data_IF_270724778081
#
_entry.id   IF_270724778081
#
_cell.length_a   1.000
_cell.length_b   1.000
_cell.length_c   1.000
_cell.angle_alpha   90.00
_cell.angle_beta   90.00
_cell.angle_gamma   90.00
#
_symmetry.space_group_name_H-M   'P 1'
#
loop_
_entity.id
_entity.type
_entity.pdbx_description
1 polymer ?
#
# COMPACT_ATOMS: atom_id res chain seq x y z
N UNK A 1 23.60 -24.75 14.80
CA UNK A 1 22.53 -24.19 15.08
C UNK A 1 22.53 -23.26 15.71
N UNK A 2 21.34 -22.13 15.60
CA UNK A 2 21.65 -20.68 16.61
C UNK A 2 21.14 -21.11 17.71
N UNK A 3 21.34 -21.28 18.72
CA UNK A 3 20.51 -21.24 19.89
C UNK A 3 19.34 -19.96 20.17
N UNK A 4 18.63 -20.41 20.51
CA UNK A 4 17.37 -19.55 20.88
C UNK A 4 17.68 -18.55 22.19
N UNK A 5 17.83 -17.41 21.94
CA UNK A 5 17.57 -16.55 23.44
C UNK A 5 16.12 -16.61 23.92
N UNK A 6 16.12 -16.94 24.85
CA UNK A 6 14.69 -16.84 25.89
C UNK A 6 15.19 -15.29 26.58
N UNK A 7 13.41 -14.58 26.56
CA UNK A 7 13.53 -13.48 27.18
C UNK A 7 12.59 -13.76 27.88
N UNK A 8 12.97 -13.47 29.54
CA UNK A 8 11.78 -13.92 30.50
C UNK A 8 10.67 -13.05 30.67
N UNK A 9 9.62 -13.39 31.25
CA UNK A 9 8.80 -11.95 31.35
C UNK A 9 9.15 -10.50 32.18
N UNK A 10 9.95 -10.75 33.11
CA UNK A 10 10.76 -9.25 33.70
C UNK A 10 11.37 -8.70 32.51
N UNK A 11 12.21 -9.07 31.99
CA UNK A 11 12.67 -8.47 31.18
C UNK A 11 12.44 -7.33 29.93
N UNK A 12 11.01 -7.58 29.81
CA UNK A 12 10.43 -7.76 28.57
C UNK A 12 9.08 -6.62 28.82
N UNK A 13 8.33 -5.43 28.48
CA UNK A 13 6.94 -4.82 28.35
C UNK A 13 5.14 -5.55 28.16
N UNK A 14 6.02 -6.51 27.55
CA UNK A 14 4.38 -7.02 26.70
C UNK A 14 3.29 -7.57 28.37
N UNK A 15 2.43 -6.97 28.31
CA UNK A 15 1.28 -7.56 29.17
C UNK A 15 0.43 -8.57 28.21
N UNK A 16 -0.61 -9.53 29.40
CA UNK A 16 -1.70 -9.51 28.85
C UNK A 16 -2.80 -8.98 28.32
N UNK A 17 -2.54 -7.86 28.72
CA UNK A 17 -3.77 -6.80 29.44
C UNK A 17 -3.85 -6.19 27.79
N UNK A 18 -2.63 -6.25 27.43
CA UNK A 18 -2.37 -5.56 25.76
C UNK A 18 -2.27 -6.51 24.77
N UNK A 19 -2.84 -7.67 24.74
CA UNK A 19 -3.54 -8.57 24.02
C UNK A 19 -4.66 -8.85 23.83
N UNK A 20 -5.24 -8.95 22.69
CA UNK A 20 -6.77 -8.67 22.58
C UNK A 20 -7.39 -10.03 23.03
N UNK A 21 -8.22 -9.84 23.63
CA UNK A 21 -9.28 -11.10 24.29
C UNK A 21 -9.46 -12.09 23.31
N UNK A 22 -9.78 -11.79 22.37
CA UNK A 22 -9.90 -12.99 21.08
C UNK A 22 -8.11 -14.30 20.88
N UNK A 23 -7.57 -13.29 20.56
CA UNK A 23 -6.25 -13.69 20.70
C UNK A 23 -6.04 -14.58 21.49
N UNK A 24 -6.34 -14.33 22.71
CA UNK A 24 -5.71 -14.97 24.11
C UNK A 24 -7.05 -16.45 24.24
N UNK A 25 -7.45 -15.89 24.00
CA UNK A 25 -8.67 -17.13 23.72
C UNK A 25 -8.16 -18.54 22.74
N UNK A 26 -7.50 -17.61 21.51
CA UNK A 26 -7.42 -19.07 20.39
C UNK A 26 -5.96 -19.54 21.47
N UNK A 27 -5.18 -18.57 21.76
CA UNK A 27 -4.09 -19.14 22.21
C UNK A 27 -3.97 -20.05 23.50
N UNK A 28 -4.92 -19.63 24.63
CA UNK A 28 -5.01 -20.97 25.57
C UNK A 28 -5.47 -22.19 24.87
N UNK A 29 -6.41 -21.61 24.40
CA UNK A 29 -7.30 -23.04 23.40
C UNK A 29 -6.44 -23.97 22.88
N UNK A 30 -5.06 -23.59 21.77
CA UNK A 30 -4.33 -24.19 21.77
C UNK A 30 -3.49 -24.87 22.93
N UNK A 31 -2.88 -24.33 23.45
CA UNK A 31 -2.58 -24.65 24.66
C UNK A 31 -2.62 -25.90 25.29
N UNK A 32 -4.05 -25.25 25.92
CA UNK A 32 -4.52 -26.59 26.41
C UNK A 32 -5.40 -27.89 25.64
N UNK A 33 -5.08 -27.92 24.34
CA UNK A 33 -5.15 -28.80 23.67
C UNK A 33 -3.93 -29.46 23.47
N UNK A 34 -2.61 -29.62 23.94
CA UNK A 34 -1.36 -29.68 23.94
C UNK A 34 -0.55 -28.98 22.80
N UNK A 35 -1.13 -27.99 22.19
CA UNK A 35 -0.15 -27.72 21.16
C UNK A 35 0.64 -26.53 21.44
N UNK A 36 1.71 -26.33 20.85
CA UNK A 36 2.44 -24.98 20.95
C UNK A 36 1.69 -23.92 20.60
N UNK A 37 1.77 -22.54 21.61
CA UNK A 37 0.91 -21.71 21.25
C UNK A 37 1.47 -20.42 21.03
N UNK A 38 1.85 -19.90 19.93
CA UNK A 38 2.10 -18.38 20.20
C UNK A 38 2.11 -17.03 19.23
N UNK A 39 1.84 -15.98 19.89
CA UNK A 39 2.06 -14.71 19.16
C UNK A 39 3.49 -14.65 18.33
N UNK A 40 3.21 -14.25 17.15
CA UNK A 40 4.56 -13.85 16.07
C UNK A 40 4.23 -12.48 15.52
N UNK A 41 5.24 -12.73 14.59
CA UNK A 41 5.05 -11.09 13.74
C UNK A 41 4.97 -9.63 14.12
N UNK A 42 4.22 -8.84 13.39
CA UNK A 42 3.73 -7.46 13.57
C UNK A 42 3.45 -7.49 15.14
N UNK A 43 2.57 -8.41 15.57
CA UNK A 43 1.81 -8.14 16.92
C UNK A 43 3.06 -7.90 18.32
N UNK A 44 3.90 -8.84 18.06
CA UNK A 44 4.76 -8.99 18.92
C UNK A 44 6.05 -7.46 18.90
N UNK A 45 6.24 -7.27 17.77
CA UNK A 45 7.18 -6.19 17.50
C UNK A 45 6.13 -4.80 18.13
N UNK A 46 4.85 -4.65 17.28
CA UNK A 46 3.93 -3.17 18.11
C UNK A 46 4.25 -3.59 19.63
N UNK A 47 3.84 -4.60 20.25
CA UNK A 47 3.65 -4.82 21.30
C UNK A 47 4.88 -3.91 22.22
N UNK A 48 6.34 -4.32 21.95
CA UNK A 48 7.58 -4.38 22.23
C UNK A 48 7.56 -2.72 22.12
N UNK A 49 6.94 -2.13 21.38
CA UNK A 49 7.27 -0.64 20.76
C UNK A 49 5.98 0.12 21.81
N UNK A 50 5.09 -0.54 22.21
CA UNK A 50 4.34 0.04 23.07
C UNK A 50 3.32 1.07 22.50
N UNK A 51 2.97 0.36 20.86
CA UNK A 51 1.97 0.31 20.36
C UNK A 51 0.56 -0.71 20.04
N UNK A 52 -0.21 -0.62 20.17
CA UNK A 52 -1.98 -0.96 20.23
C UNK A 52 -1.26 -1.99 18.48
N UNK A 53 -1.45 -3.45 18.61
CA UNK A 53 -1.19 -4.28 17.49
C UNK A 53 -2.69 -3.69 16.49
N UNK A 54 -2.90 -4.18 15.00
CA UNK A 54 -4.31 -4.13 14.63
C UNK A 54 -4.34 -5.48 14.18
N UNK A 55 -3.82 -6.52 14.26
CA UNK A 55 -3.78 -7.80 14.02
C UNK A 55 -2.87 -8.33 15.18
N UNK A 56 -3.46 -9.64 15.48
CA UNK A 56 -2.67 -10.80 16.17
C UNK A 56 -2.24 -11.95 15.44
N UNK A 57 -1.24 -12.36 14.91
CA UNK A 57 -0.91 -13.67 13.78
C UNK A 57 -0.80 -14.89 14.95
N UNK A 58 -0.94 -16.22 15.41
CA UNK A 58 -0.78 -17.18 15.94
C UNK A 58 0.14 -18.30 14.93
N UNK A 59 1.41 -18.03 15.81
CA UNK A 59 2.11 -19.53 15.03
C UNK A 59 2.01 -20.80 16.05
N UNK A 60 1.84 -22.05 15.56
CA UNK A 60 1.64 -23.53 16.16
C UNK A 60 2.00 -24.57 15.93
N UNK A 61 2.41 -25.29 16.18
CA UNK A 61 2.84 -26.96 15.48
C UNK A 61 1.69 -27.21 15.44
N UNK A 62 0.47 -26.90 15.80
CA UNK A 62 -0.96 -27.74 15.27
C UNK A 62 -0.99 -27.53 14.03
N UNK A 63 -1.50 -29.17 13.10
CA UNK A 63 -1.85 -28.66 11.70
C UNK A 63 -2.93 -28.36 11.56
N UNK A 64 -2.87 -27.07 10.24
CA UNK A 64 -4.56 -26.71 9.46
C UNK A 64 -5.74 -27.88 10.00
N UNK A 65 -5.27 -28.88 9.73
CA UNK A 65 -7.04 -29.59 9.91
C UNK A 65 -7.15 -30.02 11.55
N UNK A 66 -6.19 -30.08 12.29
CA UNK A 66 -6.16 -30.09 13.96
C UNK A 66 -6.71 -28.50 14.15
N UNK A 67 -6.46 -27.45 13.75
CA UNK A 67 -7.25 -26.02 14.23
C UNK A 67 -8.26 -26.02 13.38
N UNK A 68 -8.50 -26.96 12.55
CA UNK A 68 -10.06 -27.00 12.01
C UNK A 68 -11.34 -27.48 13.06
N UNK A 69 -10.11 -28.66 13.59
CA UNK A 69 -11.22 -29.45 14.28
C UNK A 69 -11.34 -28.90 15.91
N UNK A 70 -10.08 -28.68 15.82
CA UNK A 70 -10.34 -27.78 17.41
C UNK A 70 -10.95 -26.49 17.66
N UNK A 71 -11.53 -25.78 16.59
CA UNK A 71 -12.47 -24.60 15.98
C UNK A 71 -13.11 -24.54 15.11
N UNK A 72 -14.47 -24.98 15.69
CA UNK A 72 -15.62 -25.00 14.55
C UNK A 72 -15.83 -23.61 13.55
N UNK A 73 -15.73 -22.81 14.39
CA UNK A 73 -15.54 -21.65 13.88
C UNK A 73 -14.31 -20.96 12.84
N UNK A 74 -13.83 -22.15 12.22
CA UNK A 74 -12.63 -21.72 11.27
C UNK A 74 -13.01 -22.27 10.16
N UNK A 75 -12.07 -21.61 9.22
CA UNK A 75 -11.73 -21.57 7.64
C UNK A 75 -10.33 -22.10 7.38
N UNK A 76 -10.07 -23.18 6.63
CA UNK A 76 -8.93 -22.93 5.83
C UNK A 76 -8.51 -22.20 4.85
N UNK A 77 -7.65 -21.26 4.71
CA UNK A 77 -7.27 -20.31 3.25
C UNK A 77 -6.22 -20.40 2.93
N UNK A 78 -5.94 -19.86 1.48
CA UNK A 78 -4.56 -19.58 1.17
C UNK A 78 -4.40 -21.34 0.05
N UNK A 79 -4.05 -20.98 -0.78
CA UNK A 79 -2.89 -22.37 -1.88
C UNK A 79 -1.83 -22.63 -1.88
N UNK A 80 -0.93 -21.16 -1.73
CA UNK A 80 -0.20 -21.07 -1.41
C UNK A 80 0.30 -21.56 -0.25
N UNK A 81 0.07 -20.98 0.77
CA UNK A 81 0.21 -21.28 1.84
C UNK A 81 -0.75 -21.27 3.36
N UNK A 82 -1.35 -23.01 3.86
CA UNK A 82 -2.48 -22.61 3.94
C UNK A 82 -2.22 -22.06 5.83
N UNK A 83 -3.43 -21.44 5.64
CA UNK A 83 -3.59 -20.47 6.98
C UNK A 83 -5.08 -21.30 7.61
N UNK A 84 -5.11 -20.98 8.72
CA UNK A 84 -6.47 -21.26 9.50
C UNK A 84 -6.92 -19.86 10.02
N UNK A 85 -8.06 -19.22 9.66
CA UNK A 85 -8.98 -18.24 10.08
C UNK A 85 -9.76 -19.04 10.75
N UNK A 86 -9.93 -18.22 12.25
CA UNK A 86 -11.04 -18.52 13.35
C UNK A 86 -11.86 -16.94 13.51
N UNK A 87 -13.26 -17.14 13.53
CA UNK A 87 -13.68 -15.94 13.16
C UNK A 87 -14.33 -16.11 14.20
N UNK A 88 -14.57 -15.18 15.05
CA UNK A 88 -15.64 -14.27 16.12
C UNK A 88 -16.37 -13.02 15.30
N UNK A 89 -17.32 -13.34 15.14
CA UNK A 89 -18.23 -12.18 14.01
C UNK A 89 -17.37 -11.97 13.50
N UNK A 90 -16.93 -10.18 13.27
CA UNK A 90 -16.41 -9.56 12.29
C UNK A 90 -14.89 -9.90 12.59
N UNK A 91 -14.69 -10.35 13.67
CA UNK A 91 -12.89 -10.39 13.61
C UNK A 91 -12.54 -11.83 13.25
N UNK A 92 -11.35 -11.48 13.03
CA UNK A 92 -10.27 -12.84 12.49
C UNK A 92 -8.87 -12.94 13.20
N UNK A 93 -9.05 -14.22 13.98
CA UNK A 93 -7.40 -14.51 14.05
C UNK A 93 -6.82 -15.41 12.85
N UNK A 94 -6.12 -14.53 12.66
CA UNK A 94 -4.67 -15.69 11.56
C UNK A 94 -3.83 -16.99 12.04
N UNK A 95 -4.34 -18.21 12.24
CA UNK A 95 -3.39 -19.20 12.53
C UNK A 95 -2.76 -20.11 12.08
N UNK A 96 -1.06 -19.92 11.77
CA UNK A 96 -0.45 -20.63 11.00
C UNK A 96 0.88 -21.48 11.65
N UNK A 97 0.54 -22.50 11.15
CA UNK A 97 1.25 -23.81 11.46
C UNK A 97 2.96 -23.61 10.95
N UNK A 98 3.75 -23.62 11.95
CA UNK A 98 5.90 -23.72 11.94
C UNK A 98 5.55 -24.47 10.74
N UNK A 99 6.51 -23.95 9.57
CA UNK A 99 6.88 -24.22 8.65
C UNK A 99 8.39 -24.70 8.42
N UNK A 100 8.48 -26.02 7.91
CA UNK A 100 9.67 -26.08 7.24
C UNK A 100 11.11 -24.91 6.93
N UNK A 101 12.04 -24.61 7.02
CA UNK A 101 13.24 -24.20 6.26
C UNK A 101 13.57 -24.51 5.32
N UNK A 102 13.52 -23.68 4.08
CA UNK A 102 13.79 -24.44 2.65
C UNK A 102 15.16 -24.76 2.17
N UNK A 103 16.08 -24.69 3.63
CA UNK A 103 17.48 -25.67 3.63
C UNK A 103 17.92 -27.04 3.26
N UNK A 104 16.42 -28.07 3.76
CA UNK A 104 16.58 -28.87 3.68
C UNK A 104 15.87 -30.29 2.19
N UNK A 105 16.91 -29.10 0.90
CA UNK A 105 16.29 -30.29 -0.38
C UNK A 105 17.42 -31.93 -0.45
N UNK A 106 17.32 -32.60 0.40
CA UNK A 106 17.68 -33.82 0.56
C UNK A 106 16.85 -34.42 0.96
N UNK A 107 15.62 -34.12 1.46
CA UNK A 107 14.43 -35.17 1.78
C UNK A 107 13.15 -34.94 0.70
N UNK A 108 13.73 -35.10 -0.51
CA UNK A 108 12.83 -34.99 -1.50
C UNK A 108 12.17 -36.64 -1.40
N UNK A 109 10.91 -36.67 -0.57
CA UNK A 109 9.91 -37.87 -0.63
C UNK A 109 8.94 -37.30 -1.84
N UNK A 110 8.13 -38.06 -2.51
CA UNK A 110 7.46 -37.60 -3.63
C UNK A 110 5.94 -36.99 -3.63
N UNK A 111 6.20 -36.49 -2.56
CA UNK A 111 4.90 -35.75 -2.57
C UNK A 111 5.04 -34.05 -2.77
N UNK A 112 4.27 -33.79 -3.76
CA UNK A 112 4.60 -32.49 -4.26
C UNK A 112 4.15 -31.15 -3.36
N UNK A 113 3.93 -30.88 -2.51
CA UNK A 113 3.69 -29.93 -1.59
C UNK A 113 4.85 -28.49 -1.58
N UNK A 114 5.89 -28.92 -1.72
CA UNK A 114 6.56 -27.75 -2.83
C UNK A 114 6.93 -27.77 -3.94
N UNK A 115 6.36 -26.67 -4.68
CA UNK A 115 7.01 -26.10 -5.78
C UNK A 115 7.26 -24.79 -6.37
N UNK A 116 8.45 -24.62 -7.03
CA UNK A 116 9.61 -23.72 -7.86
C UNK A 116 8.91 -23.54 -9.19
N UNK A 117 8.93 -22.39 -9.41
CA UNK A 117 9.18 -22.04 -11.06
C UNK A 117 10.31 -21.98 -11.14
N UNK A 118 10.71 -22.26 -12.88
CA UNK A 118 12.34 -22.10 -13.17
C UNK A 118 13.34 -21.04 -12.67
N UNK A 119 12.15 -20.19 -12.11
CA UNK A 119 13.26 -19.22 -11.40
C UNK A 119 13.67 -19.07 -10.10
N UNK A 120 13.53 -19.87 -9.96
CA UNK A 120 13.52 -20.06 -8.16
C UNK A 120 12.19 -20.11 -7.52
N UNK A 121 11.60 -19.16 -7.89
CA UNK A 121 10.42 -18.44 -7.01
C UNK A 121 8.92 -19.71 -6.61
N UNK A 122 8.49 -19.57 -5.15
CA UNK A 122 8.15 -20.40 -4.46
C UNK A 122 6.69 -20.59 -5.02
N UNK A 123 6.16 -21.46 -5.33
CA UNK A 123 4.50 -21.90 -5.85
C UNK A 123 3.83 -22.74 -4.86
N UNK A 124 4.11 -23.32 -4.23
CA UNK A 124 3.50 -23.52 -2.86
C UNK A 124 4.67 -24.14 -1.92
N UNK A 125 3.83 -24.35 -0.53
CA UNK A 125 5.30 -24.35 0.32
C UNK A 125 4.40 -24.25 1.73
N UNK A 126 3.67 -26.07 1.50
CA UNK A 126 2.70 -26.44 2.72
C UNK A 126 3.40 -27.33 3.56
N UNK A 127 5.08 -27.56 3.55
CA UNK A 127 5.90 -28.11 4.27
C UNK A 127 6.01 -27.95 5.56
N UNK A 128 5.74 -28.62 6.69
CA UNK A 128 5.23 -27.91 7.95
C UNK A 128 6.76 -28.70 8.74
N UNK A 129 7.33 -27.69 10.18
CA UNK A 129 8.55 -27.89 10.34
C UNK A 129 8.44 -27.32 12.23
N UNK A 130 9.66 -27.20 12.72
CA UNK A 130 9.55 -26.56 14.04
C UNK A 130 9.81 -24.96 14.36
N UNK A 131 9.87 -24.56 15.24
CA UNK A 131 9.49 -22.89 15.19
C UNK A 131 10.55 -22.60 14.79
N UNK A 132 11.99 -22.91 14.62
CA UNK A 132 13.51 -22.28 14.55
C UNK A 132 13.12 -22.23 13.03
N UNK A 133 12.60 -23.14 12.02
CA UNK A 133 12.53 -23.65 10.80
C UNK A 133 11.74 -22.22 10.36
N UNK A 134 10.39 -22.18 10.97
CA UNK A 134 9.85 -21.03 10.63
C UNK A 134 10.45 -19.46 11.03
N UNK A 135 11.49 -19.37 12.11
CA UNK A 135 12.27 -18.09 11.81
C UNK A 135 12.82 -17.79 10.82
N UNK A 136 13.64 -18.73 10.36
CA UNK A 136 14.24 -18.55 8.86
C UNK A 136 13.73 -18.25 8.00
N UNK A 137 12.63 -18.58 7.54
CA UNK A 137 11.96 -18.34 6.45
C UNK A 137 11.31 -16.47 6.58
N UNK A 138 11.01 -15.86 7.65
CA UNK A 138 10.74 -14.79 7.76
C UNK A 138 11.00 -13.84 6.94
N UNK A 139 10.94 -12.81 7.08
CA UNK A 139 11.46 -11.72 6.02
C UNK A 139 12.78 -11.02 6.92
N UNK A 140 12.05 -10.46 7.80
CA UNK A 140 12.64 -9.51 8.46
C UNK A 140 13.07 -9.96 10.24
N UNK A 141 13.96 -9.15 10.89
CA UNK A 141 14.15 -9.88 12.20
C UNK A 141 13.26 -9.76 13.11
N UNK A 142 12.93 -8.47 12.89
CA UNK A 142 12.04 -7.65 13.62
C UNK A 142 10.41 -8.30 13.75
N UNK A 143 10.40 -9.24 12.83
CA UNK A 143 8.84 -9.55 12.93
C UNK A 143 8.98 -11.32 12.42
N UNK A 144 10.38 -12.05 13.46
CA UNK A 144 10.44 -13.34 13.77
C UNK A 144 10.45 -13.14 15.25
N UNK A 145 10.10 -12.29 16.01
CA UNK A 145 10.11 -12.53 18.03
C UNK A 145 8.65 -13.54 17.84
N UNK A 146 8.79 -14.32 18.78
CA UNK A 146 7.84 -15.02 19.12
C UNK A 146 7.11 -14.76 20.98
N UNK A 147 6.00 -14.79 21.22
CA UNK A 147 5.67 -14.64 22.53
C UNK A 147 4.66 -16.11 22.81
N UNK A 148 5.69 -17.01 23.84
CA UNK A 148 5.23 -18.11 24.40
C UNK A 148 4.16 -17.30 25.27
N UNK A 149 2.79 -17.96 24.81
CA UNK A 149 1.50 -18.26 26.11
C UNK A 149 1.28 -19.18 27.52
N UNK A 150 2.82 -20.04 27.49
CA UNK A 150 2.89 -21.27 28.30
C UNK A 150 3.44 -20.24 29.48
N UNK A 151 4.70 -19.73 29.55
CA UNK A 151 5.76 -19.05 30.13
C UNK A 151 5.95 -17.85 30.13
N UNK A 152 4.51 -16.94 29.33
CA UNK A 152 4.87 -15.46 28.89
C UNK A 152 6.07 -14.65 28.74
N UNK A 153 7.20 -16.07 27.90
CA UNK A 153 8.77 -15.65 27.58
C UNK A 153 8.26 -15.02 25.97
N UNK A 154 9.60 -14.24 25.50
CA UNK A 154 9.69 -14.15 23.82
C UNK A 154 11.32 -14.80 23.74
N UNK A 155 10.96 -15.61 22.32
CA UNK A 155 11.82 -16.41 21.68
C UNK A 155 12.60 -15.89 20.40
N UNK A 156 13.82 -15.68 20.66
CA UNK A 156 14.50 -14.65 19.43
C UNK A 156 15.82 -15.60 19.21
N UNK A 157 15.58 -16.13 17.71
CA UNK A 157 16.55 -16.81 17.23
C UNK A 157 17.70 -15.38 16.05
N UNK A 158 17.19 -14.29 16.15
CA UNK A 158 17.81 -13.38 15.41
C UNK A 158 18.47 -12.15 15.49
N UNK A 159 18.37 -12.34 17.27
CA UNK A 159 19.08 -11.00 17.40
C UNK A 159 17.86 -9.78 17.45
N UNK A 160 16.45 -9.66 17.19
CA UNK A 160 15.39 -9.11 16.79
C UNK A 160 14.99 -8.41 17.96
N UNK A 161 15.63 -8.66 19.14
CA UNK A 161 14.89 -7.38 20.52
C UNK A 161 15.88 -6.22 20.20
N UNK A 162 17.23 -6.74 20.03
CA UNK A 162 18.41 -5.85 19.76
C UNK A 162 17.96 -4.79 18.48
N UNK A 163 17.44 -5.01 17.37
CA UNK A 163 17.09 -4.48 16.06
C UNK A 163 15.41 -3.75 16.56
N UNK A 164 14.73 -4.16 17.23
CA UNK A 164 13.91 -3.30 17.94
C UNK A 164 14.11 -2.27 18.91
N UNK A 165 15.28 -2.95 19.04
CA UNK A 165 15.55 -1.73 20.34
C UNK A 165 16.41 -0.34 19.60
N UNK A 166 17.02 -0.88 18.74
CA UNK A 166 17.88 0.25 18.14
C UNK A 166 16.83 0.58 17.06
N UNK A 167 16.11 0.33 16.30
CA UNK A 167 14.92 0.71 15.51
C UNK A 167 16.19 0.61 13.96
N UNK A 168 16.27 -0.76 14.14
CA UNK A 168 16.74 -1.13 12.53
C UNK A 168 15.80 -2.17 12.19
N UNK A 169 15.93 -2.11 10.55
CA UNK A 169 15.31 -3.36 9.29
C UNK A 169 16.56 -4.00 8.81
N UNK A 170 16.61 -5.52 9.64
CA UNK A 170 17.76 -6.07 8.93
C UNK A 170 16.60 -7.61 8.26
N UNK A 171 17.04 -7.67 6.98
CA UNK A 171 16.72 -9.10 6.58
C UNK A 171 17.19 -10.16 6.89
N UNK A 172 16.58 -11.16 7.37
CA UNK A 172 16.82 -12.64 7.88
C UNK A 172 17.94 -13.31 6.93
N UNK A 173 18.91 -13.82 7.32
CA UNK A 173 19.32 -14.81 6.51
C UNK A 173 20.51 -13.92 5.08
N UNK A 174 21.12 -13.97 4.23
CA UNK A 174 21.87 -13.38 3.35
C UNK A 174 20.52 -12.84 2.36
N UNK A 175 21.36 -11.32 2.54
CA UNK A 175 20.07 -10.28 1.93
C UNK A 175 19.61 -10.54 0.41
N UNK A 176 21.12 -10.74 -0.58
CA UNK A 176 21.54 -11.51 -1.72
C UNK A 176 20.61 -12.33 -2.30
N UNK A 177 20.67 -13.40 -1.83
CA UNK A 177 20.08 -14.56 -1.48
C UNK A 177 18.09 -14.11 -1.86
N UNK A 178 18.18 -13.49 -0.48
CA UNK A 178 16.76 -13.76 0.01
C UNK A 178 15.76 -12.27 -1.01
N UNK A 179 16.28 -11.37 -1.48
CA UNK A 179 15.85 -10.57 -2.25
C UNK A 179 15.76 -11.17 -4.00
N UNK A 180 16.64 -11.90 -4.18
CA UNK A 180 16.39 -13.15 -5.38
C UNK A 180 14.94 -13.73 -5.43
N UNK A 181 15.54 -14.37 -4.40
CA UNK A 181 14.07 -14.98 -3.96
C UNK A 181 12.56 -14.95 -4.39
N UNK A 182 12.43 -13.44 -3.65
CA UNK A 182 11.65 -12.59 -3.55
C UNK A 182 11.56 -10.96 -3.16
N UNK A 183 11.40 -10.62 -4.98
CA UNK A 183 11.85 -9.49 -5.20
C UNK A 183 10.90 -8.41 -4.12
N UNK A 184 9.75 -8.96 -3.79
CA UNK A 184 9.00 -8.13 -3.31
C UNK A 184 9.25 -7.60 -1.62
N UNK A 185 10.52 -7.98 -1.15
CA UNK A 185 11.04 -8.32 0.10
C UNK A 185 11.11 -6.43 0.04
N UNK A 186 12.18 -6.48 -0.87
CA UNK A 186 12.76 -4.38 -1.03
C UNK A 186 11.59 -3.82 -0.81
N UNK A 187 10.75 -4.13 -1.34
CA UNK A 187 9.22 -2.68 -1.19
C UNK A 187 8.67 -2.98 0.38
N UNK A 188 9.01 -4.35 0.78
CA UNK A 188 8.50 -5.03 2.31
C UNK A 188 9.45 -4.00 2.91
N UNK A 189 10.76 -3.62 2.36
CA UNK A 189 11.74 -3.09 3.60
C UNK A 189 11.32 -1.64 3.92
N UNK A 190 10.96 -0.79 2.47
CA UNK A 190 10.39 0.55 2.37
C UNK A 190 9.84 0.82 3.51
N UNK A 191 8.56 0.01 2.88
CA UNK A 191 7.03 -0.25 3.58
C UNK A 191 7.26 0.18 5.30
N UNK A 192 8.50 -0.62 5.78
CA UNK A 192 8.52 -1.09 7.21
C UNK A 192 9.40 0.21 7.87
N UNK A 193 10.35 0.30 7.19
CA UNK A 193 11.24 1.46 7.10
C UNK A 193 10.52 2.72 7.48
N UNK A 194 9.47 2.90 6.43
CA UNK A 194 8.60 4.20 6.51
C UNK A 194 7.49 3.90 7.44
N UNK A 195 6.99 2.90 7.70
CA UNK A 195 5.74 2.58 8.65
C UNK A 195 6.35 2.74 9.99
N UNK A 196 7.55 1.97 10.90
CA UNK A 196 8.17 2.10 12.06
C UNK A 196 9.13 3.12 11.86
N UNK A 197 9.45 3.82 11.31
CA UNK A 197 10.83 4.72 11.55
C UNK A 197 12.02 4.11 11.70
N UNK A 198 12.26 3.23 11.01
CA UNK A 198 13.57 2.20 10.90
C UNK A 198 14.67 2.59 10.28
N UNK A 199 15.68 2.54 10.29
CA UNK A 199 16.55 2.43 9.33
C UNK A 199 16.82 1.12 9.07
N UNK A 200 17.32 0.62 7.91
CA UNK A 200 17.29 -0.62 6.76
C UNK A 200 18.80 -0.78 7.42
N UNK A 201 19.02 -1.99 7.99
CA UNK A 201 20.60 -2.21 8.33
C UNK A 201 21.32 -2.31 6.89
N UNK A 202 22.99 -1.79 6.84
CA UNK A 202 23.59 -1.56 5.69
C UNK A 202 23.80 -2.98 4.87
N UNK A 203 23.68 -4.26 5.79
CA UNK A 203 23.81 -5.42 4.54
C UNK A 203 22.89 -5.76 4.04
N UNK A 204 21.55 -5.22 4.31
CA UNK A 204 19.86 -5.43 4.18
C UNK A 204 19.85 -4.06 2.95
N UNK A 205 20.43 -2.76 2.88
CA UNK A 205 20.15 -1.99 2.24
C UNK A 205 21.25 -2.10 0.74
N UNK A 206 22.21 -2.46 0.89
CA UNK A 206 23.35 -2.32 -0.31
C UNK A 206 22.41 -3.59 -1.24
N UNK A 207 22.04 -4.21 -1.47
CA UNK A 207 21.54 -5.43 -2.35
C UNK A 207 20.24 -4.83 -3.03
N UNK A 208 19.96 -3.45 -2.12
CA UNK A 208 18.38 -3.01 -2.84
C UNK A 208 18.85 -2.16 -3.93
N UNK A 209 20.33 -1.61 -4.16
CA UNK A 209 20.35 -0.78 -5.03
C UNK A 209 21.16 -2.07 -6.43
N UNK A 210 21.12 -2.93 -5.88
CA UNK A 210 21.96 -4.01 -6.91
C UNK A 210 20.55 -4.89 -7.56
N UNK A 211 19.81 -5.00 -6.88
CA UNK A 211 18.82 -5.70 -7.11
C UNK A 211 17.34 -5.00 -7.54
N UNK A 212 16.86 -4.26 -7.58
CA UNK A 212 16.10 -3.13 -8.01
C UNK A 212 15.26 -3.89 -8.96
N UNK A 213 16.07 -3.72 -10.22
CA UNK A 213 15.85 -4.12 -11.35
C UNK A 213 14.54 -5.78 -11.41
N UNK A 214 14.74 -6.51 -10.88
CA UNK A 214 14.24 -7.72 -10.28
C UNK A 214 12.76 -7.30 -10.05
N UNK A 215 12.09 -6.06 -9.51
CA UNK A 215 10.82 -5.68 -9.39
C UNK A 215 10.15 -5.65 -10.63
N UNK A 216 11.03 -5.76 -12.03
CA UNK A 216 10.36 -5.52 -13.27
C UNK A 216 9.59 -7.12 -13.76
N UNK A 217 9.92 -7.96 -13.41
CA UNK A 217 9.73 -9.57 -13.27
C UNK A 217 8.99 -9.77 -12.15
N UNK A 218 8.19 -9.10 -11.41
CA UNK A 218 6.96 -9.21 -10.37
C UNK A 218 5.35 -8.91 -11.27
N UNK A 219 4.62 -10.48 -10.71
CA UNK A 219 3.41 -10.25 -11.40
C UNK A 219 2.54 -8.84 -11.21
N UNK A 220 2.21 -8.07 -12.18
CA UNK A 220 1.71 -6.73 -12.05
C UNK A 220 0.87 -6.79 -11.13
N UNK A 221 -0.44 -7.55 -10.27
CA UNK A 221 -1.65 -7.99 -9.63
C UNK A 221 -0.80 -7.61 -8.06
N UNK A 222 0.63 -8.44 -8.22
CA UNK A 222 1.14 -8.20 -7.10
C UNK A 222 1.77 -7.04 -6.21
N UNK A 223 2.25 -6.42 -7.64
CA UNK A 223 2.94 -4.79 -7.31
C UNK A 223 1.86 -3.99 -7.24
N UNK A 224 0.58 -4.34 -7.70
CA UNK A 224 -0.69 -3.29 -6.99
C UNK A 224 -0.93 -3.63 -6.05
N UNK A 225 -0.67 -4.89 -5.46
CA UNK A 225 -1.06 -4.71 -3.49
C UNK A 225 -0.02 -3.94 -2.85
N UNK A 226 1.39 -4.66 -3.29
CA UNK A 226 2.43 -3.78 -2.54
C UNK A 226 1.92 -2.12 -2.61
N UNK A 227 1.74 -1.56 -3.47
CA UNK A 227 1.82 -0.61 -3.87
C UNK A 227 0.96 0.04 -2.90
N UNK A 228 -0.08 -0.25 -2.80
CA UNK A 228 -1.54 0.04 -2.16
C UNK A 228 -1.04 -0.08 -0.71
N UNK A 229 -0.02 -0.95 0.05
CA UNK A 229 0.49 -1.21 1.41
C UNK A 229 1.67 0.04 1.78
N UNK A 230 1.87 0.21 0.43
CA UNK A 230 3.49 1.49 0.46
C UNK A 230 2.62 2.95 1.22
N UNK A 231 1.73 3.16 -0.36
CA UNK A 231 1.19 4.46 -0.22
C UNK A 231 -0.31 4.73 1.09
N UNK A 232 -0.66 3.51 1.44
CA UNK A 232 -2.07 3.62 1.82
C UNK A 232 -1.76 3.37 3.41
N UNK A 233 -0.50 3.52 3.69
CA UNK A 233 -0.28 2.85 5.67
C UNK A 233 -0.45 4.45 5.85
N UNK A 234 -0.51 5.52 6.03
CA UNK A 234 -0.27 6.79 6.55
C UNK A 234 1.07 7.14 6.34
N UNK A 235 2.00 6.59 5.88
CA UNK A 235 3.51 7.57 5.52
C UNK A 235 3.87 7.39 3.97
N UNK A 236 2.96 7.29 3.15
CA UNK A 236 3.02 7.31 1.59
C UNK A 236 4.29 8.69 1.28
N UNK A 237 4.01 9.74 1.93
CA UNK A 237 5.50 10.67 1.84
C UNK A 237 6.64 10.43 2.00
N UNK A 238 6.98 9.49 3.01
CA UNK A 238 7.95 9.07 3.07
C UNK A 238 8.60 7.44 2.72
N UNK A 239 7.02 6.55 2.20
CA UNK A 239 7.46 5.96 1.60
C UNK A 239 7.89 6.63 0.09
N UNK A 240 7.07 7.40 -0.53
CA UNK A 240 7.78 7.95 -1.79
C UNK A 240 9.39 8.50 -1.73
N UNK A 241 9.74 9.11 -0.88
CA UNK A 241 11.35 9.54 -0.47
C UNK A 241 12.06 8.15 -0.80
N UNK A 242 11.55 7.03 0.21
CA UNK A 242 12.64 5.59 0.18
C UNK A 242 12.66 5.56 -1.12
N UNK A 243 11.51 5.54 -1.62
CA UNK A 243 11.17 4.51 -3.25
C UNK A 243 12.24 5.38 -4.27
N UNK A 244 12.29 6.69 -4.30
CA UNK A 244 13.20 7.38 -5.01
C UNK A 244 14.67 7.40 -4.35
N UNK A 245 15.01 7.54 -3.10
CA UNK A 245 16.26 7.31 -2.64
C UNK A 245 16.98 5.85 -3.07
N UNK A 246 16.39 4.63 -3.09
CA UNK A 246 16.67 3.50 -3.21
C UNK A 246 16.76 2.87 -5.37
N UNK A 247 15.63 4.17 -6.04
CA UNK A 247 16.34 3.85 -7.14
C UNK A 247 14.54 2.68 -7.63
N UNK A 248 13.79 2.76 -6.50
CA UNK A 248 12.71 1.63 -6.89
C UNK A 248 11.29 2.18 -7.61
N UNK A 249 11.24 3.36 -7.19
CA UNK A 249 10.09 4.11 -7.86
C UNK A 249 9.75 3.98 -9.53
N UNK A 250 11.28 3.67 -10.39
CA UNK A 250 10.89 3.67 -11.73
C UNK A 250 10.34 2.66 -12.21
N UNK A 251 10.61 1.24 -11.19
CA UNK A 251 9.72 0.14 -11.26
C UNK A 251 8.55 0.21 -11.19
N UNK A 252 7.73 0.84 -10.62
CA UNK A 252 6.44 1.16 -10.00
C UNK A 252 5.62 2.37 -10.92
N UNK A 253 6.25 3.41 -10.66
CA UNK A 253 5.51 4.36 -11.89
C UNK A 253 7.07 4.76 -12.91
N UNK A 254 7.45 4.85 -13.83
CA UNK A 254 8.57 5.46 -14.66
C UNK A 254 8.35 6.58 -15.17
N UNK A 255 7.01 7.09 -15.25
CA UNK A 255 6.51 8.50 -15.65
C UNK A 255 6.27 9.56 -14.67
N UNK A 256 6.19 8.77 -13.53
CA UNK A 256 6.42 9.55 -12.26
C UNK A 256 8.28 10.35 -11.94
N UNK A 257 8.61 9.17 -11.96
CA UNK A 257 10.13 9.08 -11.47
C UNK A 257 11.36 9.57 -12.57
N UNK A 258 10.61 9.76 -14.11
CA UNK A 258 11.35 10.69 -14.88
C UNK A 258 10.85 12.21 -14.50
N UNK A 259 9.73 12.43 -14.39
CA UNK A 259 9.29 13.60 -14.15
C UNK A 259 10.29 14.62 -12.85
N UNK A 260 10.12 13.30 -11.94
CA UNK A 260 10.99 13.84 -10.85
C UNK A 260 12.62 13.89 -10.90
N UNK A 261 13.33 13.19 -11.75
CA UNK A 261 14.76 13.09 -12.21
C UNK A 261 15.10 14.40 -12.77
N UNK A 262 14.01 14.93 -13.77
CA UNK A 262 13.90 16.34 -14.39
C UNK A 262 13.55 17.17 -13.51
N UNK A 263 13.45 17.23 -12.43
CA UNK A 263 13.60 18.50 -11.19
C UNK A 263 12.23 19.68 -11.87
N UNK A 264 10.58 18.56 -12.02
CA UNK A 264 9.93 19.39 -12.37
C UNK A 264 9.15 19.75 -11.35
N UNK A 265 9.44 20.25 -10.57
CA UNK A 265 9.04 21.06 -8.99
C UNK A 265 7.68 21.05 -9.10
N UNK A 266 6.98 21.68 -9.57
CA UNK A 266 5.36 21.80 -9.67
C UNK A 266 4.71 20.67 -9.75
N UNK A 267 5.52 19.33 -10.76
CA UNK A 267 5.00 18.11 -10.19
C UNK A 267 5.60 17.57 -9.30
N UNK A 268 6.20 17.20 -8.64
CA UNK A 268 7.10 17.35 -7.30
C UNK A 268 6.05 17.58 -6.22
N UNK A 269 6.03 18.87 -5.88
CA UNK A 269 4.64 19.33 -5.15
C UNK A 269 3.49 18.55 -5.15
N UNK A 270 3.30 18.75 -5.89
CA UNK A 270 1.75 18.72 -6.50
C UNK A 270 1.33 16.84 -6.14
N UNK A 271 2.44 15.72 -6.32
CA UNK A 271 2.39 14.56 -5.71
C UNK A 271 2.78 14.72 -4.11
N UNK A 272 4.02 15.47 -3.40
CA UNK A 272 4.08 15.34 -2.37
C UNK A 272 2.56 15.87 -1.18
N UNK A 273 1.47 16.95 -1.92
CA UNK A 273 0.34 17.21 -1.30
C UNK A 273 -0.21 16.20 -1.49
N UNK A 274 -0.59 15.26 -2.75
CA UNK A 274 -1.53 14.19 -3.11
C UNK A 274 -1.21 13.51 -1.72
N UNK A 275 -0.41 12.76 -1.59
CA UNK A 275 0.30 11.68 -0.54
C UNK A 275 0.16 12.56 1.08
N UNK A 276 0.53 13.55 1.32
CA UNK A 276 0.12 14.58 2.66
C UNK A 276 -1.32 14.26 2.74
N UNK A 277 -2.26 14.65 1.68
CA UNK A 277 -3.49 14.63 1.94
C UNK A 277 -3.99 13.22 2.14
N UNK A 278 -3.57 12.05 1.66
CA UNK A 278 -3.93 10.84 1.67
C UNK A 278 -3.40 10.13 3.33
N UNK A 279 -2.13 10.68 3.27
CA UNK A 279 -1.41 10.35 4.68
C UNK A 279 -2.69 10.92 5.91
N UNK A 280 -2.94 12.08 6.12
CA UNK A 280 -3.72 12.36 7.06
C UNK A 280 -4.75 12.25 6.96
N UNK A 281 -5.60 12.22 5.86
CA UNK A 281 -6.94 10.89 5.89
C UNK A 281 -6.73 9.33 6.62
N UNK A 282 -5.58 8.48 6.07
CA UNK A 282 -5.48 7.60 6.72
C UNK A 282 -5.60 7.57 8.16
N UNK A 283 -4.95 8.58 8.49
CA UNK A 283 -4.13 8.88 10.22
C UNK A 283 -5.59 9.12 11.13
N UNK A 284 -6.50 10.02 10.25
CA UNK A 284 -7.84 10.13 10.97
C UNK A 284 -9.04 9.04 10.53
N UNK A 285 -8.43 8.03 9.61
CA UNK A 285 -9.20 6.84 9.88
C UNK A 285 -10.64 6.94 8.64
N UNK A 286 -10.69 7.80 7.57
CA UNK A 286 -10.67 8.61 6.72
C UNK A 286 -10.58 7.45 5.84
N UNK A 287 -12.14 7.38 4.74
CA UNK A 287 -11.36 6.35 3.63
C UNK A 287 -11.03 7.08 2.49
N UNK A 288 -9.64 6.13 1.96
CA UNK A 288 -8.98 6.55 0.69
C UNK A 288 -9.51 5.40 -0.38
N UNK A 289 -9.00 6.14 -1.56
CA UNK A 289 -9.56 5.10 -2.58
C UNK A 289 -8.22 5.43 -3.53
N UNK A 290 -7.76 3.72 -4.34
CA UNK A 290 -6.65 3.56 -4.96
C UNK A 290 -6.78 4.13 -6.34
N UNK A 291 -7.51 5.00 -6.17
CA UNK A 291 -7.70 5.43 -7.73
C UNK A 291 -7.25 7.03 -7.33
N UNK A 292 -7.38 7.69 -6.29
CA UNK A 292 -6.25 9.10 -6.28
C UNK A 292 -5.11 8.85 -6.53
N UNK A 293 -4.84 8.32 -5.91
CA UNK A 293 -3.29 7.62 -5.72
C UNK A 293 -2.84 7.72 -7.19
N UNK A 294 -3.38 6.58 -7.83
CA UNK A 294 -3.13 6.37 -9.68
C UNK A 294 -3.26 7.20 -10.62
N UNK A 295 -3.84 8.10 -10.29
CA UNK A 295 -4.53 9.62 -10.44
C UNK A 295 -3.30 10.69 -10.37
N UNK A 296 -3.42 10.63 -9.49
CA UNK A 296 -1.72 11.81 -8.65
C UNK A 296 -0.53 11.43 -9.43
N UNK A 297 -0.02 9.88 -9.28
CA UNK A 297 0.94 9.40 -9.23
C UNK A 297 1.56 9.35 -11.46
N UNK A 298 0.12 9.25 -11.86
CA UNK A 298 0.11 9.50 -13.61
C UNK A 298 -0.11 10.71 -14.12
N UNK A 299 -0.42 11.71 -12.79
CA UNK A 299 -0.95 12.83 -13.60
C UNK A 299 -0.22 13.79 -14.65
N UNK A 300 1.13 13.86 -14.42
CA UNK A 300 2.21 14.70 -14.81
C UNK A 300 2.32 14.02 -17.01
N UNK A 301 2.03 12.45 -16.87
CA UNK A 301 2.17 12.29 -17.96
C UNK A 301 1.61 12.51 -18.70
N UNK A 302 -0.18 12.41 -18.33
CA UNK A 302 -1.58 12.28 -19.11
C UNK A 302 -1.70 13.95 -19.16
N UNK A 303 -1.05 14.83 -18.46
CA UNK A 303 -0.99 16.51 -18.99
C UNK A 303 -0.21 16.76 -19.88
N UNK A 304 0.90 16.22 -19.88
CA UNK A 304 2.15 16.59 -20.99
C UNK A 304 1.15 15.63 -22.32
N UNK A 305 0.84 14.55 -22.41
CA UNK A 305 0.00 13.43 -23.43
C UNK A 305 -0.63 14.81 -23.83
N UNK A 306 -1.32 15.12 -23.07
CA UNK A 306 -2.84 15.67 -23.44
C UNK A 306 -2.88 17.25 -24.26
N UNK A 307 -1.77 17.95 -23.31
CA UNK A 307 -1.53 19.22 -23.99
C UNK A 307 -0.18 19.07 -25.73
N UNK A 308 0.48 17.86 -25.59
CA UNK A 308 0.87 17.48 -27.25
C UNK A 308 -0.34 17.01 -27.54
N UNK A 309 -1.00 16.60 -27.54
CA UNK A 309 -2.56 16.32 -28.60
C UNK A 309 -3.25 17.44 -28.92
N UNK A 310 -3.60 18.35 -27.61
CA UNK A 310 -4.21 19.72 -28.00
C UNK A 310 -3.55 20.55 -28.80
N UNK A 311 -1.87 20.58 -29.12
CA UNK A 311 -0.74 20.88 -30.20
C UNK A 311 -1.25 20.57 -31.34
N UNK A 312 -1.43 19.41 -31.35
CA UNK A 312 -1.46 18.88 -32.84
C UNK A 312 -2.99 18.88 -33.63
N UNK A 313 -4.17 19.45 -32.63
CA UNK A 313 -5.31 20.36 -33.21
C UNK A 313 -6.49 19.12 -32.84
N UNK A 314 -6.02 18.55 -31.18
CA UNK A 314 -7.34 17.80 -31.14
C UNK A 314 -8.22 18.36 -30.09
N UNK A 315 -9.50 18.26 -30.06
CA UNK A 315 -10.39 19.09 -29.62
C UNK A 315 -10.07 18.58 -27.72
N UNK A 316 -9.98 19.27 -26.78
CA UNK A 316 -9.19 18.83 -25.27
C UNK A 316 -9.84 18.41 -24.83
N UNK A 317 -11.30 17.88 -25.09
CA UNK A 317 -11.91 16.40 -24.14
C UNK A 317 -11.58 15.38 -24.70
N UNK A 318 -10.80 15.08 -26.04
CA UNK A 318 -10.50 13.94 -26.63
C UNK A 318 -9.07 13.73 -26.79
N UNK A 319 -8.53 14.70 -26.39
CA UNK A 319 -6.93 14.61 -25.91
C UNK A 319 -6.80 14.43 -24.51
N UNK A 320 -7.84 15.06 -23.92
CA UNK A 320 -7.56 14.41 -22.08
C UNK A 320 -8.02 12.64 -22.47
N UNK A 321 -8.66 12.12 -23.20
CA UNK A 321 -9.60 10.74 -23.43
C UNK A 321 -8.60 9.92 -23.60
N UNK A 322 -7.35 10.54 -25.08
CA UNK A 322 -6.67 9.69 -25.64
C UNK A 322 -5.33 9.58 -24.27
N UNK A 323 -4.81 10.86 -23.86
CA UNK A 323 -3.74 10.27 -23.30
C UNK A 323 -3.69 9.90 -22.25
N UNK A 324 -4.97 9.72 -21.31
CA UNK A 324 -5.90 8.84 -20.12
C UNK A 324 -5.51 7.40 -21.15
N UNK A 325 -6.10 6.87 -21.79
CA UNK A 325 -6.27 5.79 -22.13
C UNK A 325 -4.82 5.68 -22.96
N UNK A 326 -3.51 5.62 -23.35
CA UNK A 326 -2.29 5.68 -23.48
C UNK A 326 -1.28 5.52 -22.15
N UNK A 327 -1.74 6.50 -21.47
CA UNK A 327 -1.32 6.45 -19.79
C UNK A 327 -1.49 5.01 -19.52
N UNK A 328 -2.61 4.76 -19.02
CA UNK A 328 -3.33 3.66 -18.14
C UNK A 328 -3.20 2.54 -19.16
N UNK A 329 -2.98 2.29 -20.12
CA UNK A 329 -2.84 0.92 -21.41
C UNK A 329 -1.10 0.62 -20.87
N UNK A 330 -0.58 1.59 -20.44
CA UNK A 330 1.00 1.32 -20.57
C UNK A 330 1.48 0.67 -18.72
N UNK A 331 0.64 1.70 -18.01
CA UNK A 331 0.53 0.90 -16.89
C UNK A 331 0.21 0.04 -16.16
N UNK A 332 -0.95 -0.41 -16.41
CA UNK A 332 -1.60 -1.78 -16.31
C UNK A 332 -0.62 -2.98 -16.59
N UNK A 333 0.54 -2.55 -17.86
CA UNK A 333 1.31 -3.56 -17.84
C UNK A 333 2.60 -4.08 -16.48
N UNK A 334 2.64 -2.68 -15.85
CA UNK A 334 3.64 -2.99 -15.12
C UNK A 334 2.79 -3.17 -13.55
N UNK A 335 1.31 -2.34 -13.33
CA UNK A 335 0.98 -2.26 -12.07
C UNK A 335 -0.82 -2.82 -12.15
N UNK A 336 -1.22 -3.70 -12.36
CA UNK A 336 -2.72 -4.33 -12.20
C UNK A 336 -3.95 -3.57 -11.85
N UNK A 337 -4.01 -2.30 -12.42
CA UNK A 337 -5.04 -1.42 -11.81
C UNK A 337 -6.26 -1.60 -12.69
N UNK A 338 -7.06 -2.65 -11.56
CA UNK A 338 -8.80 -3.18 -11.52
C UNK A 338 -9.23 -2.30 -12.21
N UNK A 339 -10.20 -2.64 -13.32
CA UNK A 339 -11.62 -1.91 -14.20
C UNK A 339 -11.95 -0.65 -13.53
N UNK A 340 -12.38 -0.89 -11.94
CA UNK A 340 -13.11 -0.25 -11.04
C UNK A 340 -12.36 1.06 -10.91
N UNK A 341 -11.39 0.58 -10.89
CA UNK A 341 -10.42 2.04 -10.27
C UNK A 341 -10.01 2.73 -11.24
N UNK A 342 -9.68 2.15 -12.57
CA UNK A 342 -9.01 3.02 -13.51
C UNK A 342 -10.25 3.96 -14.41
N UNK A 343 -11.56 3.43 -14.07
CA UNK A 343 -12.49 4.28 -14.58
C UNK A 343 -13.01 5.67 -13.68
N UNK A 344 -12.19 5.25 -12.74
CA UNK A 344 -12.50 6.88 -11.77
C UNK A 344 -11.81 7.73 -12.04
N UNK A 345 -9.90 7.04 -12.21
CA UNK A 345 -8.90 7.64 -12.60
C UNK A 345 -9.29 8.74 -13.70
N UNK A 346 -9.76 8.08 -14.84
CA UNK A 346 -10.40 8.94 -15.80
C UNK A 346 -11.40 9.48 -15.58
N UNK A 347 -12.31 9.63 -15.03
CA UNK A 347 -13.43 10.44 -14.46
C UNK A 347 -12.46 11.57 -13.64
N UNK A 348 -11.55 11.22 -13.11
CA UNK A 348 -10.88 12.37 -12.02
C UNK A 348 -10.29 13.28 -13.25
N UNK A 349 -9.33 12.78 -14.61
CA UNK A 349 -8.99 13.75 -15.22
C UNK A 349 -9.71 14.56 -15.99
N UNK A 350 -10.81 13.87 -16.45
CA UNK A 350 -11.46 14.58 -17.59
C UNK A 350 -12.23 15.44 -16.98
N UNK A 351 -12.73 15.78 -16.04
CA UNK A 351 -13.28 16.40 -15.23
C UNK A 351 -12.00 17.34 -14.93
N UNK A 352 -11.04 17.48 -15.03
CA UNK A 352 -10.14 18.73 -14.31
C UNK A 352 -10.32 19.84 -15.71
N UNK A 353 -10.40 19.99 -17.38
CA UNK A 353 -10.71 20.66 -17.76
C UNK A 353 -11.79 21.37 -17.61
N UNK A 354 -13.19 20.86 -16.89
CA UNK A 354 -14.42 21.51 -17.08
C UNK A 354 -14.69 21.97 -15.75
N UNK A 355 -13.44 22.25 -14.89
CA UNK A 355 -13.94 23.46 -13.58
C UNK A 355 -13.05 24.97 -14.14
N UNK A 356 -12.84 25.24 -15.17
CA UNK A 356 -12.88 26.15 -15.74
C UNK A 356 -14.00 26.88 -15.83
N UNK A 357 -15.73 25.88 -16.47
CA UNK A 357 -16.73 26.52 -16.66
C UNK A 357 -17.38 26.70 -15.53
N UNK A 358 -17.69 27.86 -14.91
CA UNK A 358 -18.17 27.97 -13.68
C UNK A 358 -19.83 28.50 -13.25
N UNK A 359 -20.22 28.83 -14.99
CA UNK A 359 -21.51 28.99 -14.88
C UNK A 359 -22.48 27.78 -15.65
N UNK A 360 -23.86 28.40 -15.86
CA UNK A 360 -24.80 27.45 -16.70
C UNK A 360 -24.53 26.30 -16.37
N UNK A 361 -25.40 25.54 -17.41
CA UNK A 361 -25.65 24.16 -17.41
C UNK A 361 -24.12 23.04 -17.07
N UNK A 362 -23.06 23.59 -17.37
CA UNK A 362 -22.08 22.97 -17.41
C UNK A 362 -21.74 22.59 -16.28
N UNK A 363 -21.66 23.87 -15.39
CA UNK A 363 -21.23 23.91 -13.84
C UNK A 363 -22.40 22.85 -13.33
N UNK A 364 -23.45 23.13 -13.33
CA UNK A 364 -24.22 22.42 -12.80
C UNK A 364 -24.32 20.62 -12.52
N UNK A 365 -24.05 20.57 -13.66
CA UNK A 365 -23.59 19.06 -14.20
C UNK A 365 -22.67 18.71 -13.70
N UNK A 366 -21.54 19.60 -13.38
CA UNK A 366 -20.25 19.20 -12.73
C UNK A 366 -20.52 18.90 -11.45
N UNK A 367 -20.69 19.95 -10.54
CA UNK A 367 -21.10 19.85 -9.41
C UNK A 367 -22.08 18.58 -8.80
N UNK A 368 -22.94 18.06 -10.12
CA UNK A 368 -24.03 17.14 -9.37
C UNK A 368 -23.01 15.32 -9.88
N UNK A 369 -21.82 15.56 -9.97
CA UNK A 369 -21.03 14.37 -10.89
C UNK A 369 -20.63 13.39 -9.96
N UNK A 370 -21.11 12.00 -9.68
CA UNK A 370 -20.78 11.34 -8.54
C UNK A 370 -19.15 11.46 -8.03
N UNK A 371 -18.30 11.89 -8.82
CA UNK A 371 -16.76 12.08 -8.91
C UNK A 371 -16.34 13.35 -8.74
N UNK A 372 -17.40 13.57 -8.53
CA UNK A 372 -16.79 15.79 -8.55
C UNK A 372 -15.93 15.75 -7.11
N UNK A 373 -16.32 15.27 -5.79
CA UNK A 373 -15.59 15.35 -4.98
C UNK A 373 -13.92 15.19 -4.85
N UNK A 374 -13.60 13.85 -5.19
CA UNK A 374 -12.44 13.66 -5.63
C UNK A 374 -11.53 14.60 -6.86
N UNK A 375 -12.86 14.83 -7.73
CA UNK A 375 -12.12 15.91 -9.06
C UNK A 375 -11.61 17.04 -8.95
N UNK A 376 -12.45 17.49 -7.94
CA UNK A 376 -12.70 19.12 -6.89
C UNK A 376 -10.86 18.92 -6.23
N UNK A 377 -11.51 17.91 -5.19
CA UNK A 377 -9.85 17.85 -4.49
C UNK A 377 -8.33 17.77 -4.90
N UNK A 378 -8.27 16.99 -6.15
CA UNK A 378 -7.47 17.09 -7.17
C UNK A 378 -7.33 18.21 -7.95
N UNK A 379 -8.22 18.95 -8.13
CA UNK A 379 -8.15 20.08 -8.70
C UNK A 379 -7.46 21.24 -7.67
N UNK A 380 -8.04 21.41 -6.71
CA UNK A 380 -7.44 21.91 -5.31
C UNK A 380 -5.77 22.02 -4.58
N UNK A 381 -5.95 20.38 -5.57
CA UNK A 381 -4.19 20.56 -4.93
C UNK A 381 -3.32 20.61 -5.97
N UNK A 382 -3.45 20.49 -6.85
CA UNK A 382 -3.06 21.03 -8.78
C UNK A 382 -3.07 22.50 -8.42
N UNK A 383 -4.02 23.68 -7.43
CA UNK A 383 -3.91 24.69 -7.34
C UNK A 383 -3.14 24.93 -6.37
N UNK A 384 -2.37 24.38 -5.33
CA UNK A 384 -1.79 24.33 -4.17
C UNK A 384 -0.42 24.34 -4.73
N UNK A 385 -0.26 23.63 -5.69
CA UNK A 385 1.24 23.35 -6.05
C UNK A 385 1.21 24.07 -7.44
N UNK A 386 0.53 24.96 -7.51
CA UNK A 386 0.97 26.11 -8.70
C UNK A 386 0.60 25.46 -9.97
N UNK A 387 0.20 24.74 -10.36
CA UNK A 387 -0.26 24.18 -11.48
C UNK A 387 -1.76 24.94 -12.36
N UNK A 388 -2.29 25.27 -11.05
CA UNK A 388 -4.03 25.98 -11.66
C UNK A 388 -3.54 27.45 -10.96
N UNK A 389 -3.58 28.41 -11.47
CA UNK A 389 -2.97 29.41 -11.40
C UNK A 389 -4.10 30.49 -11.07
N UNK A 390 -5.49 30.22 -11.61
CA UNK A 390 -6.59 30.96 -11.11
C UNK A 390 -7.48 30.56 -9.91
N UNK A 391 -8.45 31.41 -9.28
CA UNK A 391 -9.27 31.30 -7.94
C UNK A 391 -10.29 30.02 -8.24
N UNK A 392 -9.96 29.27 -8.83
CA UNK A 392 -10.79 27.72 -9.79
C UNK A 392 -10.99 27.01 -8.16
N UNK A 393 -10.49 27.03 -7.18
CA UNK A 393 -10.56 26.16 -5.97
C UNK A 393 -11.26 26.69 -5.16
N UNK A 394 -10.91 28.59 -5.31
CA UNK A 394 -11.63 28.75 -3.61
C UNK A 394 -13.15 28.99 -4.11
N UNK A 395 -13.56 28.87 -6.13
CA UNK A 395 -14.62 29.17 -6.26
C UNK A 395 -15.36 28.09 -6.27
N UNK A 396 -14.65 27.15 -6.37
CA UNK A 396 -15.39 25.59 -6.36
C UNK A 396 -15.49 25.23 -4.42
N UNK A 397 -14.66 25.78 -3.70
CA UNK A 397 -14.94 25.77 -2.40
C UNK A 397 -16.40 26.50 -1.76
N UNK A 398 -16.20 27.68 -2.29
CA UNK A 398 -17.45 28.50 -1.87
C UNK A 398 -18.69 27.57 -2.42
N UNK A 399 -18.60 27.41 -3.56
CA UNK A 399 -20.07 27.12 -4.16
C UNK A 399 -20.75 25.81 -3.39
N UNK A 400 -19.59 24.92 -2.48
CA UNK A 400 -20.29 23.48 -2.07
C UNK A 400 -21.33 24.29 -0.71
N UNK A 401 -20.32 25.40 0.17
CA UNK A 401 -20.89 25.56 1.43
C UNK A 401 -22.12 25.94 1.45
N UNK A 402 -22.64 27.20 -0.13
CA UNK A 402 -23.99 27.74 -0.19
C UNK A 402 -25.15 26.67 -0.28
N UNK A 403 -26.21 27.27 0.37
CA UNK A 403 -27.55 26.73 0.32
C UNK A 403 -28.04 26.47 -1.03
N UNK A 404 -28.62 25.54 -1.74
CA UNK A 404 -29.27 25.64 -2.68
C UNK A 404 -29.47 26.66 -3.91
N UNK A 405 -30.60 27.41 -2.95
CA UNK A 405 -31.03 28.10 -3.66
C UNK A 405 -30.30 29.17 -3.96
N UNK A 406 -28.88 29.79 -2.99
CA UNK A 406 -27.68 30.63 -3.82
C UNK A 406 -26.72 30.28 -4.29
N UNK A 407 -26.82 28.77 -4.55
CA UNK A 407 -25.70 27.72 -5.88
C UNK A 407 -26.23 28.20 -6.98
N UNK A 408 -28.01 28.29 -7.03
CA UNK A 408 -28.66 28.75 -8.54
C UNK A 408 -28.06 30.30 -8.75
N UNK A 409 -28.09 31.39 -8.14
CA UNK A 409 -27.90 32.38 -8.32
C UNK A 409 -26.08 32.31 -8.37
N UNK A 410 -24.88 31.56 -8.59
CA UNK A 410 -24.13 31.76 -8.37
C UNK A 410 -23.60 31.54 -9.77
N UNK A 411 -24.61 30.47 -10.15
CA UNK A 411 -24.26 29.39 -10.98
C UNK A 411 -24.84 30.11 -12.63
N UNK A 412 -26.07 31.02 -12.00
CA UNK A 412 -26.81 31.86 -13.49
C UNK A 412 -25.45 31.99 -14.22
N UNK A 413 -25.44 32.62 -15.59
CA UNK A 413 -24.24 32.96 -16.62
C UNK A 413 -24.21 34.37 -16.28
N UNK A 414 -23.35 35.45 -16.14
CA UNK A 414 -23.24 37.17 -15.93
C UNK A 414 -24.03 36.96 -17.35
N UNK A 415 -24.96 38.46 -17.33
CA UNK A 415 -25.91 38.69 -18.32
C UNK A 415 -24.41 39.23 -19.34
N UNK A 416 -24.82 38.64 -20.63
CA UNK A 416 -24.16 38.97 -21.47
C UNK A 416 -24.16 40.92 -21.73
N UNK A 417 -23.47 41.21 -21.62
CA UNK A 417 -23.38 42.29 -22.37
C UNK A 417 -23.88 42.55 -23.53
N UNK A 418 -24.71 43.67 -23.80
CA UNK A 418 -25.69 43.67 -24.99
C UNK A 418 -24.20 44.02 -26.32
N UNK A 419 -24.36 43.18 -27.62
CA UNK A 419 -23.69 43.22 -28.31
C UNK A 419 -24.02 44.68 -29.17
N UNK A 420 -22.88 45.63 -29.35
CA UNK A 420 -23.20 47.08 -29.33
C UNK A 420 -23.45 46.55 -31.25
N UNK A 421 -24.62 46.61 -31.53
CA UNK A 421 -24.93 46.86 -32.88
C UNK A 421 -23.90 47.60 -34.00
N UNK A 422 -22.84 46.56 -34.56
CA UNK A 422 -22.53 47.74 -35.34
C UNK A 422 -23.28 48.59 -36.07
N UNK A 423 -23.54 50.00 -36.71
CA UNK A 423 -24.33 50.74 -37.05
C UNK A 423 -24.52 50.29 -38.58
N UNK A 424 -25.01 50.45 -39.49
CA UNK A 424 -25.40 49.97 -40.82
C UNK A 424 -25.31 51.56 -41.48
N UNK A 425 -23.86 51.77 -42.12
CA UNK A 425 -23.32 53.53 -42.84
C UNK A 425 -24.53 52.10 -43.98
N UNK A 426 -25.42 53.02 -44.73
CA UNK A 426 -26.16 53.57 -45.36
C UNK A 426 -25.33 54.52 -46.48
N UNK A 427 -25.00 54.24 -48.07
CA UNK A 427 -24.74 54.63 -48.75
C UNK A 427 -25.30 53.85 -50.01
#
# INVERSE_FOLDING_TARGET
MTQATIIPRPEHSISRDNIDDIALKVLYRLHKAGYRAMLVGGGVRDLLLGHAPKDFDIATDAHPEDVKKLFSNSRLIGRRFRLAHVFFGREIIEVATFRASQIDENKSNEDSDRAHDDSGRILRDNVYGQLEDDVWRRDFTVNALYYDISDFSIVDYTSAMDDVKNKVLRLIGDPQTRYREDPVRMLRAIRFAAKLDFTIHPDSEQPIFDLGHLLADIPPARLFDEVLKLFHSGRGVVSLQLLRRYNLLQYLFKPADDALKQGNETFEAFIHLALESTDKRINQEKPVTPAFLFAAMLWGRVDEISEELKQSGEPGTIAMQNASSMVLSQQVKTISIPKRFSMVVRDIWQLQHRFKFRHGRRAKSLLMHKKFRAAYDFMCIRSMAGEVTDDSCDWWTRIQTLPPQDQDILLKPAKARPRKKKGAQKN
#
